data_IF_328874469863
#
_entry.id   IF_328874469863
#
_cell.length_a   1.000
_cell.length_b   1.000
_cell.length_c   1.000
_cell.angle_alpha   90.00
_cell.angle_beta   90.00
_cell.angle_gamma   90.00
#
_symmetry.space_group_name_H-M   'P 1'
#
loop_
_entity.id
_entity.type
_entity.pdbx_description
1 polymer ?
#
# COMPACT_ATOMS: atom_id res chain seq x y z
N UNK A 1 4.21 8.38 -8.69
CA UNK A 1 4.21 7.89 -10.32
C UNK A 1 4.46 6.10 -10.41
N UNK A 2 5.53 5.82 -10.82
CA UNK A 2 6.23 4.67 -10.81
C UNK A 2 5.10 3.45 -10.49
N UNK A 3 5.17 3.83 -8.89
CA UNK A 3 4.55 2.84 -8.07
C UNK A 3 2.82 2.71 -8.77
N UNK A 4 2.12 3.73 -9.05
CA UNK A 4 0.78 3.47 -9.51
C UNK A 4 0.71 2.86 -11.13
N UNK A 5 1.62 3.54 -11.82
CA UNK A 5 1.89 2.78 -12.69
C UNK A 5 1.77 1.21 -12.75
N UNK A 6 2.33 0.69 -12.15
CA UNK A 6 2.89 -0.45 -11.93
C UNK A 6 1.65 -1.48 -10.97
N UNK A 7 0.62 -0.70 -10.74
CA UNK A 7 -0.35 -0.91 -9.60
C UNK A 7 -0.09 -1.47 -8.48
N UNK A 8 0.80 -1.06 -7.83
CA UNK A 8 1.66 -1.48 -6.71
C UNK A 8 0.81 -0.75 -5.62
N UNK A 9 0.62 0.48 -5.86
CA UNK A 9 0.40 1.57 -4.91
C UNK A 9 -0.76 0.71 -2.97
N UNK A 10 -1.46 -0.15 -3.56
CA UNK A 10 -1.91 -0.66 -2.48
C UNK A 10 -1.02 -1.44 -1.46
N UNK A 11 -0.06 -2.30 -2.52
CA UNK A 11 1.13 -3.09 -1.92
C UNK A 11 1.97 -1.89 -0.67
N UNK A 12 2.46 -1.09 -1.33
CA UNK A 12 3.18 0.38 -1.21
C UNK A 12 2.44 0.45 0.58
N UNK A 13 1.13 0.61 0.57
CA UNK A 13 0.68 1.47 1.75
C UNK A 13 1.05 0.49 2.79
N UNK A 14 0.55 -0.53 2.45
CA UNK A 14 0.79 -1.82 2.93
C UNK A 14 2.41 -2.32 4.21
N UNK A 15 3.35 -2.23 3.26
CA UNK A 15 4.53 -2.70 3.37
C UNK A 15 5.76 -1.67 3.14
N UNK A 16 5.14 -0.10 3.24
CA UNK A 16 5.96 0.88 3.20
C UNK A 16 6.76 0.78 5.08
N UNK A 17 8.69 1.20 4.89
CA UNK A 17 9.02 0.54 5.90
C UNK A 17 8.43 1.97 6.95
N UNK A 18 8.51 3.39 6.50
CA UNK A 18 8.49 4.33 7.29
C UNK A 18 6.97 4.37 7.70
N UNK A 19 6.03 4.16 7.00
CA UNK A 19 4.21 4.41 7.24
C UNK A 19 4.17 2.89 8.63
N UNK A 20 5.11 1.64 8.17
CA UNK A 20 5.10 0.85 9.51
C UNK A 20 6.06 1.68 10.97
N UNK A 21 6.53 2.10 10.85
CA UNK A 21 7.54 2.90 11.63
C UNK A 21 6.85 4.26 12.44
N UNK A 22 6.35 5.09 11.39
CA UNK A 22 4.87 5.59 11.95
C UNK A 22 3.78 4.86 12.57
N UNK A 23 3.26 3.69 12.12
CA UNK A 23 2.52 3.45 12.88
C UNK A 23 2.60 2.39 14.12
N UNK A 24 3.80 2.19 14.10
CA UNK A 24 4.28 1.50 15.94
C UNK A 24 4.60 2.37 17.06
N UNK A 25 5.08 3.60 16.18
CA UNK A 25 5.56 4.75 17.00
C UNK A 25 4.07 5.36 18.10
N UNK A 26 3.54 5.67 16.99
CA UNK A 26 2.07 6.27 17.72
C UNK A 26 1.11 5.47 18.53
N UNK A 27 1.98 3.85 18.00
CA UNK A 27 0.57 3.48 19.45
C UNK A 27 2.19 3.12 20.73
N UNK A 28 3.17 3.48 20.91
CA UNK A 28 4.03 3.21 21.72
C UNK A 28 4.79 4.54 22.42
N UNK A 29 4.17 5.67 21.70
CA UNK A 29 4.76 6.86 22.26
C UNK A 29 6.18 7.19 22.65
N UNK A 30 7.08 6.20 21.65
CA UNK A 30 8.80 6.73 21.90
C UNK A 30 9.12 7.16 21.55
N UNK A 31 9.71 7.95 22.25
CA UNK A 31 10.71 9.67 21.62
C UNK A 31 11.95 9.54 21.98
N UNK A 32 12.90 8.60 21.09
CA UNK A 32 14.32 8.22 20.95
C UNK A 32 15.10 9.02 20.60
N UNK A 33 16.57 9.48 20.33
CA UNK A 33 17.54 9.24 19.60
C UNK A 33 18.02 8.23 19.19
N UNK A 34 17.87 7.70 17.56
CA UNK A 34 18.44 6.68 17.38
C UNK A 34 19.26 6.82 16.17
N UNK A 35 20.70 6.21 16.38
CA UNK A 35 21.87 6.89 15.35
C UNK A 35 21.82 8.16 14.91
N UNK A 36 22.08 9.15 16.12
CA UNK A 36 21.70 10.18 15.69
C UNK A 36 20.55 11.16 15.63
N UNK A 37 19.39 10.04 15.03
CA UNK A 37 18.05 10.51 14.52
C UNK A 37 16.88 10.78 15.73
N UNK A 38 16.29 11.71 15.29
CA UNK A 38 15.39 12.35 16.71
C UNK A 38 13.92 11.16 15.76
N UNK A 39 13.59 10.43 17.12
CA UNK A 39 12.69 9.58 16.32
C UNK A 39 11.12 10.85 15.92
N UNK A 40 10.88 11.16 17.20
CA UNK A 40 9.87 12.23 16.73
C UNK A 40 9.78 12.73 15.27
N UNK A 41 10.79 14.01 15.27
CA UNK A 41 10.82 14.79 14.21
C UNK A 41 10.95 13.81 12.58
N UNK A 42 11.53 12.59 13.09
CA UNK A 42 11.58 11.61 11.72
C UNK A 42 10.06 11.18 11.54
N UNK A 43 9.45 10.70 12.42
CA UNK A 43 7.85 10.55 12.54
C UNK A 43 6.93 11.12 12.22
N UNK A 44 6.97 12.82 12.55
CA UNK A 44 6.55 14.22 12.00
C UNK A 44 7.05 14.02 10.38
N UNK A 45 7.76 13.87 9.98
CA UNK A 45 8.36 13.95 8.72
C UNK A 45 7.52 12.95 7.54
N UNK A 46 7.39 11.65 8.17
CA UNK A 46 6.85 10.64 7.56
C UNK A 46 5.83 11.01 7.06
N UNK A 47 4.60 11.19 8.23
CA UNK A 47 3.24 11.51 8.31
C UNK A 47 3.47 12.79 7.28
N UNK A 48 3.82 13.74 7.34
CA UNK A 48 3.64 14.77 5.50
C UNK A 48 3.48 14.24 4.34
N UNK A 49 4.92 13.53 4.39
CA UNK A 49 5.42 12.68 3.02
C UNK A 49 3.82 11.33 3.10
N UNK A 50 3.54 11.05 3.81
CA UNK A 50 2.40 10.01 3.60
C UNK A 50 0.90 11.49 3.23
N UNK A 51 0.55 12.27 3.71
CA UNK A 51 -0.19 13.05 3.31
C UNK A 51 -0.57 13.38 1.36
N UNK A 52 0.96 13.92 1.56
CA UNK A 52 1.77 14.41 -0.16
C UNK A 52 0.91 12.91 -0.57
N UNK A 53 1.92 11.69 -0.45
CA UNK A 53 1.90 10.46 -1.58
C UNK A 53 0.12 10.23 -1.31
N UNK A 54 -0.28 10.46 -0.67
CA UNK A 54 -2.19 9.93 -0.99
C UNK A 54 -2.80 10.86 -1.43
N UNK A 55 -2.08 12.49 -1.31
CA UNK A 55 -2.74 13.39 -2.46
C UNK A 55 -2.26 13.18 -4.04
N UNK A 56 -0.80 12.71 -4.31
CA UNK A 56 -0.75 11.96 -5.66
C UNK A 56 -1.13 11.07 -6.04
N UNK A 57 -1.11 10.02 -5.24
CA UNK A 57 -1.96 8.76 -5.68
C UNK A 57 -3.59 8.72 -5.82
N UNK A 58 -4.13 9.84 -5.05
CA UNK A 58 -5.64 10.17 -5.45
C UNK A 58 -5.42 10.36 -7.00
N UNK A 59 -4.76 11.82 -6.97
CA UNK A 59 -4.65 12.60 -8.88
C UNK A 59 -4.56 11.26 -8.72
N UNK A 60 -3.50 10.52 -9.46
CA UNK A 60 -2.80 9.73 -10.49
C UNK A 60 -4.13 8.42 -11.05
N UNK A 61 -4.82 8.67 -9.73
CA UNK A 61 -5.81 7.45 -9.80
C UNK A 61 -6.70 7.71 -10.36
N UNK A 62 -7.69 9.28 -10.20
CA UNK A 62 -8.47 10.07 -10.77
C UNK A 62 -7.95 10.04 -12.52
N UNK A 63 -7.00 9.94 -12.67
CA UNK A 63 -6.83 10.47 -14.34
C UNK A 63 -6.62 9.20 -15.07
N UNK A 64 -5.78 7.75 -14.06
CA UNK A 64 -5.26 6.74 -15.07
C UNK A 64 -7.17 6.13 -15.31
N UNK A 65 -7.93 6.23 -14.44
CA UNK A 65 -9.02 5.28 -14.22
C UNK A 65 -9.87 5.92 -15.43
N UNK A 66 -9.73 7.36 -16.06
CA UNK A 66 -10.64 7.88 -17.45
C UNK A 66 -10.52 7.49 -18.41
N UNK A 67 -9.70 6.66 -18.80
CA UNK A 67 -8.75 6.14 -19.79
C UNK A 67 -9.74 4.46 -20.19
N UNK A 68 -10.38 4.07 -19.42
CA UNK A 68 -10.96 2.40 -19.68
C UNK A 68 -12.37 2.75 -20.02
N UNK A 69 -12.50 3.12 -21.38
CA UNK A 69 -13.97 2.94 -21.52
C UNK A 69 -15.06 1.71 -21.80
N UNK A 70 -16.22 1.93 -21.89
CA UNK A 70 -17.17 1.01 -21.78
C UNK A 70 -17.41 -0.49 -21.84
N UNK A 71 -15.88 -1.03 -22.36
CA UNK A 71 -16.36 -2.47 -23.00
C UNK A 71 -14.64 -3.09 -22.60
N UNK A 72 -14.07 -2.64 -21.26
CA UNK A 72 -13.45 -3.75 -20.35
C UNK A 72 -13.67 -4.78 -20.19
N UNK A 73 -13.83 -6.07 -20.16
CA UNK A 73 -13.82 -7.27 -19.97
C UNK A 73 -14.08 -7.20 -18.50
N UNK A 74 -14.78 -8.15 -17.60
CA UNK A 74 -14.43 -7.69 -15.94
C UNK A 74 -13.50 -8.33 -16.15
N UNK A 75 -12.26 -7.31 -15.14
CA UNK A 75 -11.02 -7.49 -14.39
C UNK A 75 -10.94 -8.91 -14.12
N UNK A 76 -10.52 -10.19 -14.63
CA UNK A 76 -9.91 -11.40 -14.59
C UNK A 76 -9.46 -11.45 -13.22
N UNK A 77 -9.79 -11.19 -12.28
CA UNK A 77 -9.63 -11.43 -10.68
C UNK A 77 -8.88 -12.99 -10.47
N UNK A 78 -7.84 -12.88 -9.98
CA UNK A 78 -7.28 -14.24 -9.24
C UNK A 78 -8.56 -14.87 -8.49
N UNK A 79 -8.84 -16.25 -9.30
CA UNK A 79 -9.85 -16.89 -7.70
C UNK A 79 -8.37 -18.07 -6.98
N UNK A 80 -8.67 -18.08 -6.15
CA UNK A 80 -8.07 -18.88 -5.28
C UNK A 80 -8.88 -20.57 -5.29
N UNK A 81 -8.73 -21.64 -5.47
CA UNK A 81 -9.62 -22.48 -5.02
C UNK A 81 -9.71 -22.95 -3.63
N UNK A 82 -10.74 -23.18 -3.00
CA UNK A 82 -11.10 -23.85 -2.00
C UNK A 82 -10.66 -25.08 -1.87
N UNK A 83 -10.27 -25.80 -0.30
CA UNK A 83 -9.38 -26.76 -0.39
C UNK A 83 -10.27 -28.02 -0.72
N UNK A 84 -9.57 -28.85 -1.44
CA UNK A 84 -10.23 -30.00 -1.97
C UNK A 84 -9.87 -31.30 -1.35
N UNK A 85 -10.68 -31.97 -0.92
CA UNK A 85 -10.60 -33.29 -0.52
C UNK A 85 -9.87 -34.23 -1.01
N UNK A 86 -8.88 -35.09 -0.57
CA UNK A 86 -8.06 -35.89 -1.78
C UNK A 86 -8.81 -37.28 -2.65
N UNK A 87 -9.71 -37.54 -1.92
CA UNK A 87 -10.75 -38.10 -2.71
C UNK A 87 -11.10 -38.27 -4.28
N UNK A 88 -11.59 -36.47 -4.22
CA UNK A 88 -11.46 -35.35 -5.37
C UNK A 88 -10.60 -35.44 -6.53
N UNK A 89 -9.54 -35.46 -5.34
CA UNK A 89 -8.39 -34.55 -6.10
C UNK A 89 -7.21 -35.93 -7.09
N UNK A 90 -7.46 -36.79 -7.01
CA UNK A 90 -6.50 -38.16 -7.34
C UNK A 90 -7.37 -38.89 -9.06
N UNK A 91 -8.67 -38.52 -9.09
CA UNK A 91 -9.16 -38.49 -10.48
C UNK A 91 -8.91 -37.97 -11.59
#
# INVERSE_FOLDING_TARGET
MIISLLGQQRRFDILDFSYHLLKVQKHDGKDEIIKSVPLKKMVDRIRKFQVLNDEIFAILNKYLKSGDGENMPVEHVRCFQPPIHQSLASN
#
